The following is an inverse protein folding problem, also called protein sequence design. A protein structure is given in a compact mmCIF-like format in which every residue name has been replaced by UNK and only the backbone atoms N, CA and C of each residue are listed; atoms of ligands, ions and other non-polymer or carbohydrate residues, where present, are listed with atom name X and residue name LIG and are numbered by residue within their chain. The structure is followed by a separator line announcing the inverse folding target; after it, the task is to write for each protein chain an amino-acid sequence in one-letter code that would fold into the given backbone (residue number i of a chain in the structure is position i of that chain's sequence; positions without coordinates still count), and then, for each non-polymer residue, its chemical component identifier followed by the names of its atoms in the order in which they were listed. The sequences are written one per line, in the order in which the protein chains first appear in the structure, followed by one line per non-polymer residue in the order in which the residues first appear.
data_IF_518989665441
#
_entry.id   IF_518989665441
#
_cell.length_a   1.000
_cell.length_b   1.000
_cell.length_c   1.000
_cell.angle_alpha   90.00
_cell.angle_beta   90.00
_cell.angle_gamma   90.00
#
_symmetry.space_group_name_H-M   'P 1'
#
loop_
_entity.id
_entity.type
_entity.pdbx_description
1 polymer ?
#
# COMPACT_ATOMS: atom_id res chain seq x y z
N UNK A 1 3.70 6.31 16.71
CA UNK A 1 4.36 6.94 16.26
C UNK A 1 5.42 7.69 17.20
N UNK A 2 5.71 7.99 18.23
CA UNK A 2 6.24 9.10 19.41
C UNK A 2 7.33 9.49 18.51
N UNK A 3 7.67 10.91 18.01
CA UNK A 3 8.63 11.09 17.22
C UNK A 3 9.24 12.15 18.54
N UNK A 4 10.59 11.46 18.93
CA UNK A 4 11.04 12.09 20.09
C UNK A 4 12.00 13.38 19.42
N UNK A 5 11.60 14.42 19.48
CA UNK A 5 12.04 15.56 19.40
C UNK A 5 13.46 15.98 19.83
N UNK A 6 14.22 16.30 19.64
CA UNK A 6 15.93 16.53 19.96
C UNK A 6 16.05 17.77 20.96
N UNK A 7 14.90 18.50 21.52
CA UNK A 7 14.61 19.44 22.48
C UNK A 7 14.68 19.07 24.09
N UNK A 8 15.85 19.74 24.83
CA UNK A 8 16.18 19.37 26.36
C UNK A 8 14.77 19.09 26.62
N UNK A 9 15.04 18.03 27.40
CA UNK A 9 13.45 17.14 28.16
C UNK A 9 13.55 18.06 29.83
N UNK A 10 14.06 18.55 30.43
CA UNK A 10 14.02 18.63 31.79
C UNK A 10 13.45 19.50 32.65
N UNK A 11 12.10 19.98 31.68
CA UNK A 11 11.61 20.81 32.37
C UNK A 11 10.11 20.85 31.33
N UNK A 12 9.41 19.76 31.73
CA UNK A 12 7.93 19.25 31.42
C UNK A 12 7.16 19.06 32.37
N UNK A 13 5.97 20.17 32.73
CA UNK A 13 4.90 19.89 33.22
C UNK A 13 4.15 18.47 32.65
N UNK A 14 3.02 18.09 33.69
CA UNK A 14 2.72 16.19 33.43
C UNK A 14 1.48 16.97 32.74
N UNK A 15 0.77 17.99 32.56
CA UNK A 15 -0.47 18.75 31.85
C UNK A 15 0.02 19.13 30.13
N UNK A 16 1.25 18.84 29.22
CA UNK A 16 1.67 18.91 28.29
C UNK A 16 1.07 17.92 27.09
N UNK A 17 0.03 18.43 26.45
CA UNK A 17 -0.36 17.56 25.65
C UNK A 17 -0.14 17.92 24.43
N UNK A 18 0.77 16.77 23.48
CA UNK A 18 1.11 16.80 22.26
C UNK A 18 0.37 16.56 21.06
N UNK A 19 -0.32 17.56 19.78
CA UNK A 19 -0.78 17.32 19.10
C UNK A 19 0.21 17.67 17.45
N UNK A 20 -0.23 16.89 16.48
CA UNK A 20 0.39 16.87 14.81
C UNK A 20 -0.52 17.16 14.39
N UNK A 21 -0.59 18.27 13.10
CA UNK A 21 -1.58 17.80 12.00
C UNK A 21 -0.92 17.55 11.06
N UNK A 22 -1.80 15.81 10.26
CA UNK A 22 -1.78 15.28 9.36
C UNK A 22 -2.24 16.01 8.15
N UNK A 23 -1.55 16.25 7.13
CA UNK A 23 -2.36 16.29 5.99
C UNK A 23 -2.96 15.27 5.21
N UNK A 24 -3.54 14.61 4.86
CA UNK A 24 -4.36 12.98 4.56
C UNK A 24 -5.53 13.71 3.77
N UNK A 25 -4.93 12.99 2.27
CA UNK A 25 -5.82 12.81 1.00
C UNK A 25 -6.44 11.20 0.76
N UNK A 26 -7.58 11.06 1.19
CA UNK A 26 -8.29 9.74 0.80
C UNK A 26 -8.85 9.99 -1.24
N UNK A 27 -8.62 8.85 -1.37
CA UNK A 27 -8.53 7.98 -2.65
C UNK A 27 -9.66 6.99 -2.90
N UNK A 28 -10.39 6.64 -3.50
CA UNK A 28 -11.12 5.66 -4.06
C UNK A 28 -10.71 5.23 -5.32
N UNK A 29 -9.64 4.13 -6.00
CA UNK A 29 -9.33 4.40 -6.92
C UNK A 29 -10.16 3.45 -8.10
N UNK A 30 -11.07 2.60 -7.65
CA UNK A 30 -12.25 1.59 -8.23
C UNK A 30 -13.32 2.78 -7.80
N UNK A 31 -13.97 3.38 -7.71
CA UNK A 31 -15.14 4.17 -7.24
C UNK A 31 -15.35 4.01 -5.67
N UNK A 32 -17.00 4.47 -5.46
CA UNK A 32 -17.19 4.86 -4.48
C UNK A 32 -18.96 3.56 -4.60
N UNK A 33 -19.27 3.36 -3.42
CA UNK A 33 -20.40 2.22 -3.59
C UNK A 33 -21.32 3.03 -3.67
N UNK A 34 -22.19 4.51 -3.26
CA UNK A 34 -22.77 5.26 -2.74
C UNK A 34 -23.29 5.61 -4.21
N UNK A 35 -21.92 5.66 -5.49
CA UNK A 35 -22.37 5.82 -6.79
C UNK A 35 -22.07 4.45 -7.41
N UNK A 36 -23.24 3.67 -7.94
CA UNK A 36 -22.98 2.55 -8.41
C UNK A 36 -21.53 2.39 -9.71
N UNK A 37 -22.35 3.57 -11.11
CA UNK A 37 -21.91 4.01 -11.92
C UNK A 37 -20.22 4.37 -11.87
N UNK A 38 -19.69 4.76 -10.44
CA UNK A 38 -18.47 5.02 -10.53
C UNK A 38 -17.44 3.82 -10.32
N UNK A 39 -18.11 2.68 -10.09
CA UNK A 39 -17.50 1.59 -9.63
C UNK A 39 -17.01 0.79 -10.87
N UNK A 40 -15.24 0.86 -10.82
CA UNK A 40 -15.22 0.17 -11.57
C UNK A 40 -14.25 -1.53 -11.67
N UNK A 41 -14.93 -2.11 -12.45
CA UNK A 41 -14.62 -3.51 -12.20
C UNK A 41 -13.66 -4.09 -13.53
N UNK A 42 -13.19 -5.16 -13.34
CA UNK A 42 -12.02 -5.75 -14.14
C UNK A 42 -10.92 -5.78 -13.41
N UNK A 43 -9.45 -6.23 -14.35
CA UNK A 43 -8.67 -6.71 -14.20
C UNK A 43 -7.07 -6.16 -14.56
N UNK A 44 -6.48 -6.59 -14.26
CA UNK A 44 -4.75 -6.25 -14.91
C UNK A 44 -4.19 -7.03 -15.73
N UNK A 45 -4.98 -7.88 -16.57
CA UNK A 45 -4.48 -8.86 -17.04
C UNK A 45 -4.35 -8.74 -18.52
N UNK A 46 -2.96 -8.81 -18.99
CA UNK A 46 -2.71 -8.99 -20.03
C UNK A 46 -3.16 -9.76 -20.97
N UNK A 47 -3.69 -10.45 -20.99
CA UNK A 47 -4.88 -10.90 -22.03
C UNK A 47 -6.10 -10.28 -22.19
N UNK A 48 -6.34 -9.06 -21.72
CA UNK A 48 -7.69 -8.55 -22.23
C UNK A 48 -6.91 -7.23 -23.28
N UNK A 49 -5.51 -7.10 -23.59
CA UNK A 49 -5.23 -6.52 -24.23
C UNK A 49 -5.46 -7.45 -26.04
N UNK A 50 -5.57 -8.46 -26.18
CA UNK A 50 -5.70 -9.06 -27.52
C UNK A 50 -6.81 -9.03 -27.64
N UNK A 51 -8.17 -9.06 -26.71
CA UNK A 51 -9.49 -8.99 -27.36
C UNK A 51 -10.41 -7.95 -27.32
N UNK A 52 -10.99 -7.42 -27.78
CA UNK A 52 -11.31 -6.19 -28.59
C UNK A 52 -12.29 -6.15 -27.07
N UNK A 53 -13.35 -7.31 -26.93
CA UNK A 53 -14.61 -7.39 -25.92
C UNK A 53 -13.85 -6.95 -24.54
N UNK A 54 -12.83 -7.77 -24.49
CA UNK A 54 -12.51 -8.43 -22.58
C UNK A 54 -11.34 -6.77 -22.63
N UNK A 55 -11.02 -5.87 -23.26
CA UNK A 55 -10.42 -4.14 -23.25
C UNK A 55 -11.28 -3.79 -22.50
N UNK A 56 -12.45 -3.57 -22.53
CA UNK A 56 -13.61 -2.67 -21.72
C UNK A 56 -13.25 -3.15 -20.39
N UNK A 57 -13.06 -4.30 -19.99
CA UNK A 57 -12.17 -4.17 -17.99
C UNK A 57 -11.08 -4.23 -17.87
N UNK A 58 -10.10 -3.25 -19.10
CA UNK A 58 -8.92 -3.14 -18.55
C UNK A 58 -8.75 -1.63 -17.34
N UNK A 59 -8.99 -1.90 -16.35
CA UNK A 59 -8.68 -1.07 -15.19
C UNK A 59 -7.58 0.25 -15.47
N UNK A 60 -7.20 -0.37 -16.40
CA UNK A 60 -5.70 0.39 -15.84
C UNK A 60 -6.08 1.72 -17.14
N UNK A 61 -6.21 1.38 -17.80
CA UNK A 61 -7.09 2.10 -18.92
C UNK A 61 -8.05 3.15 -18.34
N UNK A 62 -9.15 2.68 -18.05
CA UNK A 62 -10.38 3.43 -17.96
C UNK A 62 -10.07 4.44 -16.92
N UNK A 63 -9.16 3.84 -15.65
CA UNK A 63 -9.24 4.81 -14.68
C UNK A 63 -8.22 5.68 -14.48
N UNK A 64 -7.58 5.59 -15.87
CA UNK A 64 -6.12 6.47 -16.39
C UNK A 64 -4.72 6.47 -15.09
N UNK A 65 -4.59 5.09 -14.66
CA UNK A 65 -3.73 5.10 -13.26
C UNK A 65 -2.57 5.69 -13.44
N UNK A 66 -1.68 5.53 -14.90
CA UNK A 66 -0.24 6.15 -15.28
C UNK A 66 -0.68 7.40 -14.67
N UNK A 67 -1.42 8.29 -15.69
CA UNK A 67 -1.62 9.47 -15.10
C UNK A 67 -2.10 10.22 -13.87
N UNK A 68 -2.74 9.76 -13.47
CA UNK A 68 -2.88 9.83 -11.82
C UNK A 68 -2.18 9.37 -10.85
N UNK A 69 -1.72 8.25 -10.90
CA UNK A 69 -1.15 7.74 -9.31
C UNK A 69 0.18 7.63 -9.75
N UNK A 70 0.97 7.34 -11.12
CA UNK A 70 2.60 7.18 -11.52
C UNK A 70 2.94 8.23 -10.51
N UNK A 71 3.44 9.34 -10.55
CA UNK A 71 3.84 10.30 -9.75
C UNK A 71 4.51 10.25 -8.48
N UNK A 72 2.39 10.00 -7.73
CA UNK A 72 2.17 9.90 -6.67
C UNK A 72 3.03 8.80 -5.91
N UNK A 73 3.05 7.67 -6.34
CA UNK A 73 4.02 6.49 -6.03
C UNK A 73 5.04 6.25 -6.16
N UNK A 74 5.23 7.12 -7.57
CA UNK A 74 6.99 7.25 -7.45
C UNK A 74 7.69 8.14 -6.37
N UNK A 75 6.97 8.96 -6.08
CA UNK A 75 7.58 9.95 -4.70
C UNK A 75 7.13 9.50 -3.45
N UNK A 76 6.74 8.22 -3.54
CA UNK A 76 6.42 7.61 -2.05
C UNK A 76 7.09 6.88 -1.68
N UNK A 77 7.54 7.25 -0.23
CA UNK A 77 9.02 6.70 0.42
C UNK A 77 7.95 5.93 1.42
N UNK A 78 6.93 5.51 1.77
CA UNK A 78 6.65 4.38 2.90
C UNK A 78 5.44 3.90 2.38
N UNK A 79 5.16 3.13 2.23
CA UNK A 79 3.75 2.15 1.63
C UNK A 79 3.23 1.35 2.70
N UNK A 80 2.11 1.68 2.97
CA UNK A 80 1.18 0.33 4.04
C UNK A 80 0.20 -0.02 3.55
N UNK A 81 0.24 -1.73 4.02
CA UNK A 81 -0.82 -2.35 2.88
C UNK A 81 -1.49 -3.14 3.77
N UNK A 82 -2.53 -3.36 3.89
CA UNK A 82 -3.99 -3.42 4.64
C UNK A 82 -4.99 -4.79 4.16
N UNK A 83 -5.15 -5.58 4.16
CA UNK A 83 -6.32 -6.59 3.97
C UNK A 83 -5.83 -6.89 2.28
N UNK A 84 -4.72 -6.71 1.30
CA UNK A 84 -4.75 -7.24 0.26
C UNK A 84 -4.51 -8.49 0.15
N UNK A 85 -5.30 -9.18 -1.17
CA UNK A 85 -4.71 -10.21 -1.54
C UNK A 85 -3.24 -10.16 -2.52
N UNK A 86 -2.58 -10.65 -3.02
CA UNK A 86 -1.28 -10.63 -4.13
C UNK A 86 -2.00 -11.59 -5.09
N UNK A 87 -3.38 -10.83 -5.94
CA UNK A 87 -4.03 -11.20 -6.64
C UNK A 87 -3.48 -10.61 -8.26
N UNK A 88 -3.70 -10.73 -9.53
CA UNK A 88 -2.85 -10.14 -10.88
C UNK A 88 -4.31 -9.33 -10.79
N UNK A 89 -5.33 -8.84 -10.23
CA UNK A 89 -6.56 -7.65 -10.30
C UNK A 89 -5.45 -6.48 -10.01
N UNK A 90 -4.57 -6.60 -9.51
CA UNK A 90 -4.07 -5.06 -8.66
C UNK A 90 -2.36 -5.01 -8.95
N UNK A 91 -2.28 -5.49 -10.18
CA UNK A 91 -0.38 -6.08 -10.62
C UNK A 91 -0.04 -4.89 -11.22
N UNK A 92 -0.88 -3.95 -11.72
CA UNK A 92 -0.38 -2.53 -11.66
C UNK A 92 0.61 -1.81 -10.87
N UNK A 93 -0.46 -2.02 -9.66
CA UNK A 93 0.02 -1.54 -7.96
C UNK A 93 1.07 -1.66 -7.90
N UNK A 94 1.04 -3.29 -7.72
CA UNK A 94 2.35 -4.04 -7.38
C UNK A 94 3.62 -3.71 -8.06
N UNK A 95 3.54 -3.76 -9.29
CA UNK A 95 4.79 -2.94 -10.29
C UNK A 95 5.26 -1.67 -9.77
N UNK A 96 4.46 -1.10 -9.66
CA UNK A 96 4.81 0.77 -9.14
C UNK A 96 4.94 0.43 -7.56
N UNK A 97 4.89 0.28 -6.83
CA UNK A 97 5.53 -0.56 -5.26
C UNK A 97 6.98 -0.81 -5.84
N UNK A 98 6.65 -2.05 -6.33
CA UNK A 98 8.39 -2.75 -6.29
C UNK A 98 8.97 -1.56 -7.16
N UNK A 99 8.75 -1.12 -8.51
CA UNK A 99 9.51 -0.23 -8.88
C UNK A 99 9.93 1.30 -7.76
N UNK A 100 9.17 1.84 -6.94
CA UNK A 100 9.26 2.50 -5.84
C UNK A 100 10.19 2.21 -4.74
N UNK A 101 10.04 0.50 -4.61
CA UNK A 101 11.21 0.11 -3.25
C UNK A 101 12.13 -0.54 -3.81
N UNK A 102 13.06 -0.06 -5.54
CA UNK A 102 13.75 0.05 -6.00
C UNK A 102 14.73 0.93 -6.24
N UNK A 103 13.70 2.29 -6.02
CA UNK A 103 14.51 3.79 -5.28
C UNK A 103 14.77 4.02 -4.46
N UNK A 104 14.54 3.58 -2.85
CA UNK A 104 14.42 3.60 -1.79
C UNK A 104 13.63 3.81 -0.76
N UNK A 105 12.17 3.59 -1.74
CA UNK A 105 10.94 2.87 -0.68
C UNK A 105 11.05 2.24 0.10
N UNK A 106 9.73 2.06 1.01
CA UNK A 106 9.84 0.61 2.18
C UNK A 106 8.72 0.45 1.69
N UNK A 107 8.22 -0.76 2.65
CA UNK A 107 6.62 -1.45 2.03
C UNK A 107 6.98 -2.37 3.34
N UNK A 108 5.40 -1.87 4.19
CA UNK A 108 4.64 -2.91 5.29
C UNK A 108 3.51 -3.39 4.84
N UNK A 109 3.25 -4.48 5.10
CA UNK A 109 2.66 -5.32 4.89
C UNK A 109 1.70 -5.89 5.92
N UNK A 110 0.43 -5.54 6.36
CA UNK A 110 -0.10 -5.93 7.46
C UNK A 110 -0.97 -7.63 6.62
N UNK A 111 -0.78 -8.65 7.19
CA UNK A 111 -0.85 -9.68 6.85
C UNK A 111 -1.51 -10.74 7.98
N UNK A 112 -3.16 -11.15 7.49
CA UNK A 112 -3.93 -11.67 8.35
C UNK A 112 -3.42 -13.25 8.47
N UNK A 113 -3.40 -14.11 9.57
CA UNK A 113 -2.93 -15.42 9.35
C UNK A 113 -1.61 -15.67 8.72
N UNK A 114 -1.12 -14.80 8.43
CA UNK A 114 0.63 -15.43 8.07
C UNK A 114 -0.05 -15.97 6.09
N UNK A 115 -0.86 -15.04 5.51
CA UNK A 115 -1.36 -15.13 3.84
C UNK A 115 -0.38 -14.68 3.17
N UNK A 116 -0.27 -13.53 3.44
CA UNK A 116 1.28 -12.93 2.65
C UNK A 116 2.52 -13.58 2.69
N UNK A 117 3.35 -14.00 1.78
CA UNK A 117 4.69 -14.68 1.33
C UNK A 117 5.40 -13.48 0.55
N UNK A 118 6.30 -12.70 1.14
CA UNK A 118 7.60 -11.91 0.39
C UNK A 118 8.35 -12.02 -0.38
N UNK A 119 8.43 -13.39 -0.34
CA UNK A 119 9.24 -14.14 -1.35
C UNK A 119 8.35 -14.55 -2.76
N UNK A 120 7.47 -14.96 -2.78
CA UNK A 120 6.37 -15.02 -4.09
C UNK A 120 6.06 -14.11 -4.21
N UNK A 121 5.56 -12.58 -3.42
CA UNK A 121 5.37 -11.56 -4.00
C UNK A 121 6.64 -11.33 -4.92
N UNK A 122 8.06 -11.11 -4.67
CA UNK A 122 9.09 -10.59 -5.40
C UNK A 122 9.38 -11.52 -6.40
N UNK A 123 8.90 -13.02 -6.01
CA UNK A 123 8.99 -14.08 -7.20
C UNK A 123 8.68 -13.26 -8.33
N UNK A 124 7.38 -13.31 -7.80
CA UNK A 124 5.99 -13.00 -9.19
C UNK A 124 6.60 -11.22 -9.75
N UNK A 125 6.47 -10.31 -9.37
CA UNK A 125 6.89 -8.95 -9.74
C UNK A 125 8.53 -8.26 -9.97
N UNK A 126 9.54 -9.24 -9.79
CA UNK A 126 10.26 -8.57 -9.55
C UNK A 126 11.62 -9.44 -10.41
N UNK A 127 12.47 -8.77 -11.00
CA UNK A 127 13.08 -9.23 -11.86
C UNK A 127 14.49 -10.33 -11.02
N UNK A 128 15.29 -11.16 -10.84
CA UNK A 128 16.18 -12.18 -10.31
C UNK A 128 17.09 -10.91 -9.58
N UNK A 129 17.63 -9.80 -10.40
CA UNK A 129 18.99 -9.50 -9.81
C UNK A 129 18.46 -9.02 -8.86
N UNK A 130 17.22 -7.93 -8.62
CA UNK A 130 16.83 -6.76 -7.93
C UNK A 130 16.04 -7.72 -6.72
N UNK A 131 15.82 -9.04 -6.38
CA UNK A 131 14.89 -9.44 -5.37
C UNK A 131 15.00 -9.05 -4.30
N UNK A 132 16.84 -9.41 -4.16
CA UNK A 132 17.28 -9.77 -2.63
C UNK A 132 17.42 -8.49 -1.98
N UNK A 133 17.31 -6.90 -2.98
CA UNK A 133 17.24 -5.46 -2.50
C UNK A 133 15.92 -5.13 -1.84
N UNK A 134 15.29 -5.79 -3.09
CA UNK A 134 13.77 -5.56 -2.61
C UNK A 134 13.12 -5.90 -1.48
N UNK A 135 13.67 -7.30 -1.33
CA UNK A 135 13.20 -8.23 -0.10
C UNK A 135 13.62 -7.76 0.62
N UNK A 136 14.71 -6.96 1.30
CA UNK A 136 14.85 -6.42 2.56
C UNK A 136 14.38 -5.19 2.68
N UNK A 137 13.89 -4.07 2.33
CA UNK A 137 13.07 -3.44 1.74
C UNK A 137 11.29 -3.53 2.59
N UNK A 138 10.92 -5.22 2.77
CA UNK A 138 9.57 -5.32 3.08
C UNK A 138 9.53 -5.85 4.34
N UNK A 139 8.61 -5.25 4.85
CA UNK A 139 8.08 -5.50 6.65
C UNK A 139 6.68 -6.07 6.69
N UNK A 140 6.61 -7.66 7.11
CA UNK A 140 5.42 -8.42 7.37
C UNK A 140 5.03 -8.15 8.82
N UNK A 141 3.69 -7.58 8.97
CA UNK A 141 3.64 -7.51 10.15
C UNK A 141 2.21 -8.30 10.01
N UNK A 142 2.24 -9.83 10.84
CA UNK A 142 1.44 -10.49 10.91
C UNK A 142 0.51 -10.58 12.16
N UNK A 143 -0.51 -10.79 12.01
CA UNK A 143 -1.95 -10.59 12.55
C UNK A 143 -2.71 -11.93 12.80
N UNK A 144 -3.11 -12.09 14.11
CA UNK A 144 -4.08 -13.44 14.50
C UNK A 144 -5.59 -12.72 15.34
N UNK A 145 -6.39 -12.66 15.10
CA UNK A 145 -7.20 -12.76 16.47
C UNK A 145 -6.98 -12.53 17.56
N UNK A 146 -6.21 -13.78 17.80
CA UNK A 146 -6.04 -14.45 19.65
C UNK A 146 -4.91 -13.52 19.93
N UNK A 147 -4.35 -12.30 19.59
CA UNK A 147 -3.79 -11.59 20.30
C UNK A 147 -3.82 -9.68 20.07
N UNK A 148 -4.61 -8.97 20.80
CA UNK A 148 -4.92 -7.75 20.28
C UNK A 148 -3.64 -7.04 19.55
N UNK A 149 -3.36 -6.59 18.80
CA UNK A 149 -2.68 -6.47 17.64
C UNK A 149 -3.09 -4.52 17.56
N UNK A 150 -3.12 -3.98 18.90
CA UNK A 150 -3.42 -2.47 18.69
C UNK A 150 -2.17 -1.98 18.03
N UNK A 151 -1.53 -1.41 16.95
CA UNK A 151 -0.69 -1.11 16.41
C UNK A 151 -1.31 0.46 16.18
N UNK A 152 -2.61 0.26 16.08
CA UNK A 152 -3.62 1.69 15.39
C UNK A 152 -4.90 1.77 16.68
N UNK A 153 -5.34 0.99 16.97
CA UNK A 153 -6.49 1.60 18.81
C UNK A 153 -5.98 2.77 19.00
N UNK A 154 -6.95 3.52 18.91
CA UNK A 154 -6.94 4.85 19.87
C UNK A 154 -7.54 4.26 20.61
N UNK A 155 -7.10 4.00 22.46
CA UNK A 155 -7.58 3.88 23.29
C UNK A 155 -8.87 4.65 23.56
N UNK A 156 -9.62 4.28 23.81
CA UNK A 156 -10.73 5.22 23.50
C UNK A 156 -10.60 5.73 24.80
N UNK A 157 -10.63 7.38 24.87
CA UNK A 157 -10.35 8.16 26.14
C UNK A 157 -11.95 8.45 26.78
#
# INVERSE_FOLDING_TARGET
MQFTNKYNLNNWNNKTEWSCYINTDIIHPHGQESIPRSLLFGSNCERFKDNKDLDRFNKEYWARYDVKYSTLLKETELYIIYGSSIGESDSWWWKKICESLKNGAELIVYSYKHEFSSLDFVNKYVKIADRKFVLSRIFVVDYNNAKNLNFLSLRNF
#
